data_IF_721585497069
#
_entry.id   IF_721585497069
#
_cell.length_a   1.000
_cell.length_b   1.000
_cell.length_c   1.000
_cell.angle_alpha   90.00
_cell.angle_beta   90.00
_cell.angle_gamma   90.00
#
_symmetry.space_group_name_H-M   'P 1'
#
loop_
_entity.id
_entity.type
_entity.pdbx_description
1 polymer ?
#
# COMPACT_ATOMS: atom_id res chain seq x y z
N UNK A 1 11.65 -41.22 5.60
CA UNK A 1 11.33 -41.57 4.40
C UNK A 1 11.56 -40.16 3.90
N UNK A 2 12.22 -40.09 2.72
CA UNK A 2 12.97 -38.64 1.85
C UNK A 2 11.45 -38.41 0.94
N UNK A 3 11.35 -37.16 1.33
CA UNK A 3 10.23 -36.49 1.02
C UNK A 3 10.21 -36.67 -0.40
N UNK A 4 9.10 -37.01 -1.14
CA UNK A 4 9.16 -36.71 -2.90
C UNK A 4 9.40 -35.26 -3.41
N UNK A 5 10.45 -34.66 -3.78
CA UNK A 5 10.55 -33.42 -3.78
C UNK A 5 10.54 -33.81 -5.06
N UNK A 6 9.37 -33.09 -5.76
CA UNK A 6 8.97 -31.91 -6.85
C UNK A 6 7.66 -32.07 -7.20
N UNK A 7 6.47 -31.46 -6.36
CA UNK A 7 5.11 -30.96 -6.24
C UNK A 7 5.69 -29.72 -7.28
N UNK A 8 5.25 -29.43 -8.45
CA UNK A 8 5.19 -28.24 -9.23
C UNK A 8 4.69 -26.88 -8.16
N UNK A 9 5.10 -25.87 -8.72
CA UNK A 9 4.57 -25.00 -7.67
C UNK A 9 3.47 -24.47 -8.37
N UNK A 10 1.81 -24.54 -8.16
CA UNK A 10 0.65 -24.25 -7.83
C UNK A 10 0.84 -22.74 -8.73
N UNK A 11 -0.30 -23.41 -10.35
CA UNK A 11 -0.25 -22.52 -11.13
C UNK A 11 -0.63 -21.00 -11.00
N UNK A 12 -1.82 -21.19 -10.00
CA UNK A 12 -2.64 -19.72 -9.47
C UNK A 12 -1.45 -18.89 -8.75
N UNK A 13 -0.70 -19.39 -8.18
CA UNK A 13 0.28 -18.77 -7.51
C UNK A 13 1.39 -18.20 -8.30
N UNK A 14 1.19 -18.49 -9.65
CA UNK A 14 2.12 -18.21 -10.90
C UNK A 14 1.57 -17.01 -11.31
N UNK A 15 0.06 -17.19 -11.82
CA UNK A 15 -0.18 -15.93 -12.27
C UNK A 15 -0.82 -14.81 -11.45
N UNK A 16 -0.68 -15.33 -10.02
CA UNK A 16 -0.73 -13.93 -8.97
C UNK A 16 0.43 -13.44 -9.04
N UNK A 17 1.90 -14.02 -8.96
CA UNK A 17 2.79 -13.50 -8.85
C UNK A 17 3.09 -12.30 -9.92
N UNK A 18 2.60 -12.80 -11.72
CA UNK A 18 2.92 -12.16 -13.03
C UNK A 18 2.25 -10.83 -12.82
N UNK A 19 0.75 -11.06 -12.62
CA UNK A 19 0.11 -10.07 -11.82
C UNK A 19 0.47 -8.93 -11.09
N UNK A 20 0.95 -9.28 -10.04
CA UNK A 20 1.96 -8.10 -8.81
C UNK A 20 3.01 -7.98 -9.79
N UNK A 21 3.52 -8.39 -10.28
CA UNK A 21 5.42 -7.94 -11.15
C UNK A 21 4.76 -7.01 -12.36
N UNK A 22 3.47 -6.92 -12.78
CA UNK A 22 3.01 -6.39 -14.25
C UNK A 22 2.36 -5.02 -13.37
N UNK A 23 1.66 -5.42 -12.24
CA UNK A 23 1.44 -3.46 -11.45
C UNK A 23 2.61 -2.78 -11.29
N UNK A 24 3.91 -4.05 -10.74
CA UNK A 24 4.88 -2.99 -10.30
C UNK A 24 5.27 -2.25 -11.17
N UNK A 25 5.28 -3.18 -12.60
CA UNK A 25 6.24 -2.20 -14.16
C UNK A 25 5.20 -1.39 -14.38
N UNK A 26 4.11 -1.00 -14.26
CA UNK A 26 3.12 -0.27 -14.67
C UNK A 26 3.29 0.72 -13.62
N UNK A 27 3.34 0.82 -12.49
CA UNK A 27 3.11 1.98 -11.28
C UNK A 27 4.93 2.52 -11.72
N UNK A 28 5.77 1.74 -11.72
CA UNK A 28 7.25 2.22 -12.11
C UNK A 28 7.26 2.95 -13.74
N UNK A 29 6.73 2.68 -14.76
CA UNK A 29 6.64 2.93 -15.75
C UNK A 29 6.17 4.85 -15.33
N UNK A 30 4.89 4.35 -15.02
CA UNK A 30 4.32 5.99 -14.90
C UNK A 30 4.78 7.12 -13.94
N UNK A 31 5.47 6.41 -12.96
CA UNK A 31 6.48 7.21 -12.24
C UNK A 31 7.54 7.67 -12.90
N UNK A 32 8.63 6.36 -13.72
CA UNK A 32 9.58 7.57 -14.94
C UNK A 32 8.83 8.55 -15.83
N UNK A 33 7.41 8.25 -16.26
CA UNK A 33 7.24 9.30 -17.11
C UNK A 33 6.88 10.60 -16.14
N UNK A 34 6.01 10.38 -14.79
CA UNK A 34 6.05 11.65 -14.19
C UNK A 34 7.44 12.19 -13.64
N UNK A 35 8.21 11.87 -13.19
CA UNK A 35 9.75 12.20 -13.25
C UNK A 35 10.36 12.68 -14.53
N UNK A 36 10.82 12.30 -15.61
CA UNK A 36 11.41 12.72 -16.28
C UNK A 36 10.71 13.45 -17.64
N UNK A 37 9.56 13.23 -17.75
CA UNK A 37 8.84 14.45 -19.15
C UNK A 37 8.04 15.24 -17.78
N UNK A 38 6.99 15.30 -16.89
CA UNK A 38 5.94 16.22 -16.27
C UNK A 38 7.04 17.00 -15.74
N UNK A 39 7.42 16.60 -14.88
CA UNK A 39 8.59 17.28 -13.89
C UNK A 39 9.33 17.93 -14.30
N UNK A 40 9.97 18.01 -15.49
CA UNK A 40 11.31 18.95 -15.89
C UNK A 40 10.39 19.86 -17.01
N UNK A 41 9.44 20.11 -17.33
CA UNK A 41 8.15 20.65 -18.17
C UNK A 41 8.20 21.81 -17.10
N UNK A 42 7.51 20.98 -16.10
CA UNK A 42 6.65 22.18 -14.92
C UNK A 42 7.59 22.81 -14.52
N UNK A 43 8.85 22.44 -14.14
CA UNK A 43 10.06 23.35 -13.49
C UNK A 43 10.89 24.42 -14.60
N UNK A 44 10.13 23.97 -15.50
CA UNK A 44 10.74 25.09 -16.98
C UNK A 44 10.04 25.82 -16.83
N UNK A 45 8.54 25.70 -17.00
CA UNK A 45 7.76 26.85 -16.78
C UNK A 45 7.74 27.70 -15.89
N UNK A 46 7.82 26.91 -14.28
CA UNK A 46 8.31 28.26 -13.35
C UNK A 46 10.15 29.01 -13.30
N UNK A 47 10.81 28.43 -14.08
CA UNK A 47 12.04 29.15 -13.99
C UNK A 47 11.82 30.41 -15.60
N UNK A 48 11.02 29.94 -16.40
CA UNK A 48 10.35 31.21 -17.24
C UNK A 48 9.73 31.83 -16.59
N UNK A 49 8.79 31.50 -15.46
CA UNK A 49 8.08 32.39 -14.70
C UNK A 49 9.14 33.28 -14.15
N UNK A 50 10.04 33.04 -13.28
CA UNK A 50 10.75 33.65 -12.86
C UNK A 50 11.81 34.79 -12.75
N UNK A 51 11.88 34.32 -14.67
CA UNK A 51 12.71 35.12 -15.91
C UNK A 51 12.09 36.54 -16.39
N UNK A 52 10.87 36.09 -16.57
CA UNK A 52 9.70 37.13 -17.15
C UNK A 52 9.84 38.33 -16.60
N UNK A 53 10.16 39.37 -17.25
CA UNK A 53 10.29 40.78 -17.05
C UNK A 53 9.18 41.44 -17.17
N UNK A 54 8.47 42.51 -16.84
CA UNK A 54 7.44 43.53 -17.01
C UNK A 54 7.58 43.79 -18.06
N UNK A 55 6.60 43.58 -18.95
CA UNK A 55 6.23 44.12 -20.06
C UNK A 55 6.37 45.81 -20.11
N UNK A 56 7.71 46.34 -21.23
CA UNK A 56 7.69 47.39 -21.35
C UNK A 56 6.80 48.14 -22.16
N UNK A 57 5.88 49.35 -21.23
CA UNK A 57 4.87 49.98 -21.47
C UNK A 57 4.91 51.21 -22.59
N UNK A 58 6.50 50.74 -22.87
CA UNK A 58 6.72 52.15 -24.20
C UNK A 58 6.90 50.92 -25.46
N UNK A 59 5.60 51.12 -25.93
CA UNK A 59 5.48 51.11 -27.23
C UNK A 59 3.68 51.74 -27.69
N UNK A 60 3.82 53.26 -27.62
CA UNK A 60 3.15 54.13 -28.27
C UNK A 60 3.26 54.07 -29.99
N UNK A 61 4.05 53.18 -30.79
CA UNK A 61 4.00 52.96 -31.93
C UNK A 61 2.69 52.04 -32.56
N UNK A 62 1.48 52.46 -32.02
CA UNK A 62 0.57 51.85 -32.59
C UNK A 62 0.31 52.27 -34.12
N UNK A 63 1.36 52.02 -35.32
CA UNK A 63 0.44 52.00 -36.66
C UNK A 63 1.51 50.80 -37.81
N UNK A 64 2.50 49.89 -36.98
CA UNK A 64 3.51 49.53 -38.01
C UNK A 64 2.94 47.81 -38.01
N UNK A 65 1.98 48.20 -38.64
CA UNK A 65 1.52 46.38 -39.66
C UNK A 65 1.69 45.25 -38.75
N UNK A 66 0.84 44.75 -37.92
CA UNK A 66 0.78 43.29 -36.93
C UNK A 66 0.51 42.26 -37.81
N UNK A 67 1.07 42.32 -39.13
CA UNK A 67 0.74 40.96 -40.29
C UNK A 67 1.58 40.06 -40.57
N UNK A 68 2.72 39.89 -39.57
CA UNK A 68 3.45 38.54 -39.48
C UNK A 68 3.75 38.25 -37.51
N UNK A 69 2.65 36.99 -37.69
CA UNK A 69 2.45 36.38 -36.48
C UNK A 69 3.44 35.69 -35.61
N UNK A 70 3.82 37.13 -34.71
CA UNK A 70 4.48 37.10 -34.03
C UNK A 70 4.06 37.02 -32.41
N UNK A 71 4.45 35.27 -32.27
CA UNK A 71 3.70 34.61 -30.93
C UNK A 71 5.17 34.82 -29.78
N UNK A 72 5.45 35.65 -29.57
CA UNK A 72 7.19 36.45 -29.47
C UNK A 72 6.96 37.00 -27.96
N UNK A 73 6.06 37.97 -27.86
CA UNK A 73 5.87 38.75 -26.68
C UNK A 73 4.94 38.29 -25.83
N UNK A 74 4.71 37.18 -25.86
CA UNK A 74 3.42 36.37 -24.62
C UNK A 74 4.20 36.14 -23.04
N UNK A 75 5.29 36.08 -23.10
CA UNK A 75 6.51 36.08 -21.98
C UNK A 75 6.92 36.91 -21.18
N UNK A 76 6.46 38.06 -21.30
CA UNK A 76 6.91 39.55 -20.08
C UNK A 76 5.32 39.19 -19.34
N UNK A 77 6.14 39.98 -18.46
CA UNK A 77 4.58 40.11 -16.88
C UNK A 77 4.06 41.37 -17.32
N UNK A 78 2.50 41.31 -17.50
CA UNK A 78 1.84 42.55 -17.99
C UNK A 78 1.10 42.57 -16.93
N UNK A 79 0.78 43.68 -16.12
CA UNK A 79 -0.33 44.36 -15.28
C UNK A 79 -0.65 45.29 -15.46
N UNK A 80 -2.35 45.13 -15.11
CA UNK A 80 -3.34 45.90 -15.33
C UNK A 80 -4.35 46.40 -14.49
N UNK A 81 -4.82 47.52 -14.36
CA UNK A 81 -5.78 47.86 -13.54
C UNK A 81 -7.40 47.41 -13.85
N UNK A 82 -7.59 46.54 -12.91
CA UNK A 82 -9.36 46.20 -13.00
C UNK A 82 -10.36 46.51 -12.00
N UNK A 83 -10.98 45.82 -12.27
CA UNK A 83 -12.27 46.35 -11.04
C UNK A 83 -12.99 44.79 -10.86
N UNK A 84 -12.99 44.57 -9.55
CA UNK A 84 -14.03 43.35 -9.36
C UNK A 84 -15.51 43.84 -9.77
N UNK A 85 -15.78 42.54 -10.74
CA UNK A 85 -17.38 42.91 -10.94
C UNK A 85 -18.44 41.65 -9.97
N UNK A 86 -17.74 40.56 -9.80
CA UNK A 86 -18.78 39.69 -8.77
C UNK A 86 -18.02 38.68 -8.69
N UNK A 87 -18.40 38.47 -7.48
CA UNK A 87 -17.91 36.68 -6.27
C UNK A 87 -18.51 35.40 -6.70
N UNK A 88 -18.08 34.62 -7.27
CA UNK A 88 -19.58 33.37 -7.44
C UNK A 88 -18.47 32.19 -6.51
N UNK A 89 -19.29 31.84 -5.53
CA UNK A 89 -18.95 30.82 -4.74
C UNK A 89 -18.96 29.30 -5.34
N UNK A 90 -17.92 28.71 -5.16
CA UNK A 90 -17.65 27.32 -6.07
C UNK A 90 -18.30 26.59 -4.62
N UNK A 91 -19.73 26.09 -5.07
CA UNK A 91 -19.48 24.55 -4.22
C UNK A 91 -18.80 23.78 -4.46
N UNK A 92 -17.96 23.18 -3.41
CA UNK A 92 -17.04 22.19 -3.35
C UNK A 92 -16.27 22.11 -1.68
N UNK A 93 -15.93 20.84 -1.08
CA UNK A 93 -15.16 20.70 -0.53
C UNK A 93 -14.02 21.49 0.18
N UNK A 94 -12.92 22.39 -0.86
CA UNK A 94 -12.28 23.20 -0.68
C UNK A 94 -12.86 24.53 -0.82
N UNK A 95 -12.60 25.55 -0.28
CA UNK A 95 -12.76 26.62 -0.36
C UNK A 95 -12.18 27.34 -1.36
N UNK A 96 -13.11 27.86 -2.68
CA UNK A 96 -12.53 28.63 -3.97
C UNK A 96 -13.62 29.20 -4.43
N UNK A 97 -13.56 30.23 -4.81
CA UNK A 97 -14.45 31.26 -5.36
C UNK A 97 -13.71 31.62 -6.81
N UNK A 98 -14.48 31.83 -7.48
CA UNK A 98 -14.38 32.64 -9.35
C UNK A 98 -14.39 34.22 -9.10
N UNK A 99 -13.96 34.90 -9.14
CA UNK A 99 -13.14 36.12 -9.40
C UNK A 99 -13.50 36.96 -11.14
N UNK A 100 -14.89 37.23 -10.96
CA UNK A 100 -15.13 38.03 -12.00
C UNK A 100 -14.11 39.01 -12.23
N UNK A 101 -13.59 39.99 -13.06
CA UNK A 101 -13.29 41.21 -13.51
C UNK A 101 -13.12 41.45 -14.85
N UNK A 102 -13.42 43.16 -14.89
CA UNK A 102 -13.31 44.16 -15.97
C UNK A 102 -12.07 44.91 -15.80
N UNK A 103 -11.66 44.78 -17.09
CA UNK A 103 -10.25 45.43 -17.23
C UNK A 103 -10.55 47.27 -17.45
N UNK A 104 -9.45 48.01 -17.40
CA UNK A 104 -10.18 49.15 -18.40
C UNK A 104 -10.66 49.25 -19.37
N UNK A 105 -10.19 48.58 -20.54
CA UNK A 105 -11.04 48.55 -21.71
C UNK A 105 -11.85 47.17 -21.91
N UNK A 106 -12.52 47.18 -20.95
CA UNK A 106 -14.13 46.42 -20.66
C UNK A 106 -14.23 45.13 -21.09
N UNK A 107 -13.04 44.09 -21.00
CA UNK A 107 -12.55 42.96 -21.60
C UNK A 107 -12.97 42.69 -19.97
N UNK A 108 -13.89 41.55 -19.77
CA UNK A 108 -14.10 40.68 -18.73
C UNK A 108 -13.45 39.67 -18.65
N UNK A 109 -12.89 38.89 -17.39
CA UNK A 109 -12.29 38.16 -17.46
C UNK A 109 -12.07 37.14 -15.93
N UNK A 110 -12.45 36.11 -16.12
CA UNK A 110 -12.82 35.24 -14.90
C UNK A 110 -11.34 34.05 -14.55
N UNK A 111 -11.54 34.29 -13.19
CA UNK A 111 -10.05 33.57 -12.14
C UNK A 111 -10.51 32.75 -10.93
N UNK A 112 -10.02 31.87 -10.88
CA UNK A 112 -10.13 30.89 -9.48
C UNK A 112 -9.12 31.46 -8.51
N UNK A 113 -9.90 31.82 -7.14
CA UNK A 113 -8.36 31.89 -5.58
C UNK A 113 -9.16 30.97 -4.66
N UNK A 114 -8.27 30.54 -4.38
CA UNK A 114 -8.62 29.87 -3.14
C UNK A 114 -8.94 30.64 -1.95
N UNK A 115 -9.76 30.08 -0.54
CA UNK A 115 -10.45 30.42 0.25
C UNK A 115 -11.63 30.73 0.16
N UNK A 116 -12.29 31.82 0.91
CA UNK A 116 -13.47 31.93 1.20
C UNK A 116 -13.73 33.62 1.09
N UNK A 117 -14.98 34.01 0.24
CA UNK A 117 -14.75 35.59 -0.22
C UNK A 117 -15.07 35.79 1.30
N UNK A 118 -16.00 35.79 1.86
CA UNK A 118 -15.99 35.80 3.62
C UNK A 118 -15.17 36.32 4.37
N UNK A 119 -13.82 35.52 4.35
CA UNK A 119 -12.87 36.20 4.97
C UNK A 119 -11.53 37.36 4.10
N UNK A 120 -12.52 37.76 3.21
CA UNK A 120 -11.85 38.53 2.52
C UNK A 120 -12.23 40.04 2.41
N UNK A 121 -12.37 40.77 3.08
CA UNK A 121 -12.91 42.27 3.74
C UNK A 121 -12.67 43.12 2.49
N UNK A 122 -11.68 43.05 1.82
CA UNK A 122 -10.53 43.84 1.07
C UNK A 122 -11.62 43.38 -1.08
N UNK A 123 -11.71 42.02 -0.77
CA UNK A 123 -12.17 41.31 -1.93
C UNK A 123 -13.81 41.48 -1.98
N UNK A 124 -14.65 42.61 -2.61
CA UNK A 124 -16.31 43.08 -2.84
C UNK A 124 -15.75 43.73 -4.18
N UNK A 125 -17.39 43.53 -4.93
CA UNK A 125 -17.60 44.22 -6.40
C UNK A 125 -17.44 45.78 -6.10
N UNK A 126 -16.88 46.40 -7.09
CA UNK A 126 -16.14 47.71 -7.44
C UNK A 126 -15.08 48.08 -6.77
N UNK A 127 -14.24 47.14 -6.18
CA UNK A 127 -12.73 47.20 -5.85
C UNK A 127 -11.78 47.10 -6.94
N UNK A 128 -11.25 48.20 -7.10
CA UNK A 128 -9.88 48.32 -8.07
C UNK A 128 -8.85 47.37 -7.05
N UNK A 129 -8.39 46.59 -8.58
CA UNK A 129 -7.74 46.02 -8.24
C UNK A 129 -6.44 45.55 -9.11
N UNK A 130 -5.08 45.21 -9.08
CA UNK A 130 -4.21 45.28 -10.34
C UNK A 130 -3.97 43.41 -10.48
N UNK A 131 -4.43 43.10 -11.63
CA UNK A 131 -4.12 41.63 -11.75
C UNK A 131 -2.89 41.18 -12.99
N UNK A 132 -2.08 40.59 -12.93
CA UNK A 132 -1.15 40.59 -13.35
C UNK A 132 -1.41 38.88 -14.19
N UNK A 133 -0.64 39.06 -15.73
CA UNK A 133 -1.13 38.36 -16.61
C UNK A 133 0.44 37.48 -16.93
N UNK A 134 0.63 36.52 -17.12
CA UNK A 134 2.01 35.77 -18.27
C UNK A 134 1.39 34.41 -18.73
N UNK A 135 1.55 34.90 -20.28
CA UNK A 135 0.85 34.21 -21.29
C UNK A 135 -0.65 33.73 -21.35
N UNK A 136 -0.99 35.43 -21.11
CA UNK A 136 -2.25 35.16 -21.24
C UNK A 136 -3.23 35.00 -20.33
N UNK A 137 -2.38 34.31 -19.04
CA UNK A 137 -3.22 33.99 -17.93
C UNK A 137 -2.64 34.61 -16.47
N UNK A 138 -4.31 34.69 -16.09
CA UNK A 138 -3.68 35.98 -14.68
C UNK A 138 -3.25 35.15 -13.38
N UNK A 139 -2.03 35.18 -12.94
CA UNK A 139 -0.73 34.42 -12.22
C UNK A 139 -1.32 35.04 -10.90
N UNK A 140 -1.45 36.47 -10.55
CA UNK A 140 -1.52 37.02 -9.66
C UNK A 140 -2.87 38.15 -9.60
N UNK A 141 -3.16 38.19 -8.42
CA UNK A 141 -4.40 39.72 -7.98
C UNK A 141 -4.06 40.14 -6.91
N UNK A 142 -3.41 41.41 -7.25
CA UNK A 142 -3.07 42.17 -6.17
C UNK A 142 -3.94 42.82 -5.63
N UNK A 143 -4.36 43.20 -4.37
CA UNK A 143 -5.32 43.64 -3.24
C UNK A 143 -4.50 44.70 -2.76
N UNK A 144 -4.91 46.01 -2.33
CA UNK A 144 -4.38 47.10 -1.92
C UNK A 144 -2.85 46.49 -0.78
N UNK A 145 -3.31 46.04 0.08
CA UNK A 145 -2.71 45.03 1.10
C UNK A 145 -2.15 43.52 0.55
N UNK A 146 -2.29 43.35 -0.07
CA UNK A 146 -2.32 41.50 -0.28
C UNK A 146 -1.94 41.05 -1.80
N UNK A 147 -0.67 40.58 -2.01
CA UNK A 147 -0.47 39.96 -3.36
C UNK A 147 -1.47 38.73 -3.04
N UNK A 148 -2.47 38.22 -4.32
CA UNK A 148 -2.73 36.63 -4.20
C UNK A 148 -2.72 35.54 -5.32
N UNK A 149 -2.04 34.75 -5.15
CA UNK A 149 -1.61 33.91 -6.57
C UNK A 149 -3.23 32.78 -6.71
N UNK A 150 -3.36 32.92 -8.30
CA UNK A 150 -4.36 32.19 -8.19
C UNK A 150 -4.53 30.27 -8.71
N UNK A 151 -4.80 29.57 -9.14
CA UNK A 151 -4.59 28.36 -9.55
C UNK A 151 -3.84 28.11 -10.73
N UNK A 152 -3.84 29.41 -11.72
CA UNK A 152 -2.56 29.27 -13.02
C UNK A 152 -1.89 29.48 -12.15
N UNK A 153 -0.79 30.32 -10.87
CA UNK A 153 0.33 30.44 -10.48
C UNK A 153 1.09 28.80 -10.95
N UNK A 154 2.07 29.47 -11.84
CA UNK A 154 3.47 27.89 -12.10
C UNK A 154 3.76 27.77 -10.93
N UNK A 155 4.12 28.27 -10.06
CA UNK A 155 5.18 28.25 -8.76
C UNK A 155 5.16 26.81 -8.24
N UNK A 156 5.45 25.79 -7.91
CA UNK A 156 5.36 24.57 -7.25
C UNK A 156 4.43 23.98 -8.40
N UNK A 157 4.08 24.22 -9.12
CA UNK A 157 3.41 23.01 -10.18
C UNK A 157 4.05 21.37 -10.61
N UNK A 158 5.09 21.77 -10.11
CA UNK A 158 6.10 20.26 -10.32
C UNK A 158 5.75 19.47 -9.14
N UNK A 159 5.46 20.14 -8.21
CA UNK A 159 5.51 19.33 -6.81
C UNK A 159 4.56 17.99 -6.86
N UNK A 160 3.29 18.58 -7.54
CA UNK A 160 2.40 17.29 -7.79
C UNK A 160 3.30 16.30 -8.36
N UNK A 161 3.22 16.17 -9.91
CA UNK A 161 4.15 15.11 -10.61
C UNK A 161 4.55 14.96 -9.80
N UNK A 162 5.97 15.43 -9.36
CA UNK A 162 7.10 14.55 -8.33
C UNK A 162 7.22 13.77 -7.32
N UNK A 163 5.77 14.37 -6.43
CA UNK A 163 4.81 13.60 -5.21
C UNK A 163 4.25 12.09 -6.29
N UNK A 164 3.69 12.57 -7.15
CA UNK A 164 2.73 11.11 -7.41
C UNK A 164 4.28 10.26 -8.12
N UNK A 165 5.16 11.15 -8.22
CA UNK A 165 5.98 10.03 -9.28
C UNK A 165 6.92 9.53 -8.42
N UNK A 166 7.49 9.89 -7.15
CA UNK A 166 8.35 9.91 -6.08
C UNK A 166 7.88 8.46 -5.34
N UNK A 167 6.34 8.61 -5.00
CA UNK A 167 5.91 7.89 -4.43
C UNK A 167 5.01 6.66 -5.41
N UNK A 168 4.97 6.60 -6.25
CA UNK A 168 4.38 5.55 -7.34
C UNK A 168 5.83 4.81 -7.52
N UNK A 169 7.06 5.42 -8.06
CA UNK A 169 8.13 4.75 -8.07
C UNK A 169 8.65 3.72 -6.89
N UNK A 170 8.51 4.28 -5.54
CA UNK A 170 9.08 3.58 -4.34
C UNK A 170 7.46 2.77 -3.79
N UNK A 171 6.54 2.66 -4.21
CA UNK A 171 5.82 1.44 -4.68
C UNK A 171 5.65 0.58 -5.47
N UNK A 172 5.94 1.07 -6.19
CA UNK A 172 6.47 0.01 -7.69
C UNK A 172 7.45 -1.24 -6.80
N UNK A 173 8.61 -0.95 -6.41
CA UNK A 173 9.99 -1.25 -5.56
C UNK A 173 9.32 -1.80 -4.39
N UNK A 174 8.60 -1.49 -4.03
CA UNK A 174 8.10 -2.33 -2.49
C UNK A 174 7.05 -3.76 -3.31
N UNK A 175 6.29 -3.53 -4.39
CA UNK A 175 5.48 -4.55 -4.65
C UNK A 175 6.87 -5.81 -5.41
N UNK A 176 7.55 -5.25 -6.52
CA UNK A 176 8.41 -6.17 -7.05
C UNK A 176 10.16 -6.74 -5.72
N UNK A 177 9.91 -5.83 -5.25
CA UNK A 177 11.13 -6.42 -3.45
C UNK A 177 9.93 -7.46 -2.81
N UNK A 178 8.93 -7.11 -2.69
CA UNK A 178 8.01 -8.28 -1.98
C UNK A 178 8.06 -9.76 -2.60
N UNK A 179 7.37 -9.43 -4.16
CA UNK A 179 6.97 -10.81 -5.21
C UNK A 179 8.43 -11.25 -5.03
N UNK A 180 9.67 -10.33 -5.27
CA UNK A 180 11.13 -11.05 -5.49
C UNK A 180 11.83 -12.13 -4.36
N UNK A 181 11.45 -11.44 -2.82
CA UNK A 181 11.34 -11.75 -1.60
C UNK A 181 10.94 -13.04 -1.55
N UNK A 182 9.24 -13.28 -1.81
CA UNK A 182 8.47 -14.39 -1.58
C UNK A 182 9.19 -15.21 -2.33
N UNK A 183 9.56 -15.24 -3.84
CA UNK A 183 9.83 -15.98 -4.47
C UNK A 183 11.30 -16.93 -4.23
N UNK A 184 12.51 -15.89 -3.88
CA UNK A 184 13.45 -16.31 -3.16
C UNK A 184 12.99 -17.23 -1.46
N UNK A 185 12.37 -16.51 -0.64
CA UNK A 185 12.05 -17.36 0.57
C UNK A 185 11.31 -19.02 0.70
N UNK A 186 10.37 -18.78 -0.24
CA UNK A 186 9.47 -19.85 -1.31
C UNK A 186 10.34 -21.20 -1.41
N UNK A 187 11.48 -20.74 -1.98
CA UNK A 187 13.05 -21.91 -2.19
C UNK A 187 13.36 -21.97 -0.82
N UNK A 188 13.56 -21.80 0.14
CA UNK A 188 14.26 -22.16 1.35
C UNK A 188 13.15 -22.00 2.29
N UNK A 189 11.77 -22.22 2.90
CA UNK A 189 11.21 -21.83 3.94
C UNK A 189 9.29 -22.21 3.46
N UNK A 190 9.20 -23.06 3.93
CA UNK A 190 7.83 -23.68 3.83
C UNK A 190 6.80 -22.75 4.21
N UNK A 191 7.21 -21.92 5.09
CA UNK A 191 6.42 -21.13 5.88
C UNK A 191 5.48 -20.20 4.88
N UNK A 192 4.39 -19.86 4.96
CA UNK A 192 3.60 -18.79 4.00
C UNK A 192 3.77 -17.31 4.17
N UNK A 193 3.91 -17.06 6.05
CA UNK A 193 3.73 -15.99 5.88
C UNK A 193 5.66 -15.65 6.74
N UNK A 194 6.35 -15.28 5.49
CA UNK A 194 8.03 -15.38 6.05
C UNK A 194 7.77 -13.85 6.52
N UNK A 195 8.47 -13.60 7.91
CA UNK A 195 8.86 -12.54 8.46
C UNK A 195 9.64 -11.32 7.33
N UNK A 196 10.60 -11.84 6.55
CA UNK A 196 11.01 -11.19 5.14
C UNK A 196 10.22 -10.65 4.08
N UNK A 197 9.03 -11.00 3.65
CA UNK A 197 7.92 -10.48 3.17
C UNK A 197 7.58 -9.19 3.80
N UNK A 198 6.72 -9.22 5.38
CA UNK A 198 6.55 -7.90 6.10
C UNK A 198 7.53 -7.11 5.72
N UNK A 199 8.75 -7.56 6.54
CA UNK A 199 9.72 -6.16 6.44
C UNK A 199 10.27 -5.78 5.15
N UNK A 200 9.89 -6.15 4.02
CA UNK A 200 10.23 -5.95 2.68
C UNK A 200 8.74 -4.64 2.82
N UNK A 201 7.85 -5.01 2.86
CA UNK A 201 6.29 -4.43 2.78
C UNK A 201 6.61 -3.44 3.41
N UNK A 202 6.71 -3.32 4.98
CA UNK A 202 6.83 -2.36 5.70
C UNK A 202 7.99 -1.21 5.34
N UNK A 203 8.93 -1.64 5.15
CA UNK A 203 10.06 -0.43 4.58
C UNK A 203 9.72 -0.08 3.55
N UNK A 204 9.53 -0.58 2.47
CA UNK A 204 8.97 0.21 0.90
C UNK A 204 7.38 0.65 1.25
N UNK A 205 6.98 0.43 2.09
CA UNK A 205 5.75 1.12 2.80
C UNK A 205 6.57 2.91 3.57
N UNK A 206 7.24 2.77 4.03
CA UNK A 206 7.99 4.26 5.16
C UNK A 206 8.19 5.19 3.85
N UNK A 207 9.49 4.07 2.75
CA UNK A 207 9.64 4.85 1.51
C UNK A 207 8.70 5.37 0.63
N UNK A 208 7.49 4.85 0.90
CA UNK A 208 6.14 5.14 -0.51
C UNK A 208 5.80 6.35 0.31
N UNK A 209 5.60 6.95 1.56
CA UNK A 209 5.68 7.63 2.05
C UNK A 209 6.43 9.34 2.38
N UNK A 210 7.60 8.48 2.55
CA UNK A 210 8.81 9.40 2.42
C UNK A 210 8.69 10.25 0.76
N UNK A 211 9.14 9.28 0.20
CA UNK A 211 8.72 9.57 -1.77
C UNK A 211 7.16 10.58 -1.70
N UNK A 212 6.10 10.16 -1.52
CA UNK A 212 5.42 11.46 -1.07
C UNK A 212 4.91 12.66 -0.70
N UNK A 213 6.29 12.94 0.69
CA UNK A 213 6.17 13.74 1.32
C UNK A 213 7.59 14.94 0.84
N UNK A 214 8.70 14.01 0.53
CA UNK A 214 9.94 14.62 -0.10
C UNK A 214 9.35 15.93 -0.37
N UNK A 215 8.81 16.26 -1.72
CA UNK A 215 8.89 17.85 -2.09
C UNK A 215 8.17 18.61 -1.83
N UNK A 216 7.45 18.58 -0.92
CA UNK A 216 6.27 19.10 -0.01
C UNK A 216 7.58 20.24 0.61
N UNK A 217 8.20 19.91 1.98
CA UNK A 217 8.92 20.90 2.83
C UNK A 217 10.48 21.11 1.69
N UNK A 218 10.92 20.61 0.59
CA UNK A 218 11.92 21.44 -0.60
C UNK A 218 11.74 21.85 -1.52
N UNK A 219 12.74 22.73 -1.76
CA UNK A 219 12.43 24.12 -2.89
C UNK A 219 12.81 23.55 -4.34
N UNK A 220 13.79 22.32 -4.68
CA UNK A 220 13.79 22.04 -5.64
C UNK A 220 13.65 20.31 -6.10
N UNK A 221 14.57 19.73 -6.65
CA UNK A 221 13.60 18.29 -7.38
C UNK A 221 15.20 17.92 -6.02
N UNK A 222 16.27 18.00 -6.41
CA UNK A 222 17.74 17.78 -6.03
C UNK A 222 17.25 17.49 -4.31
N UNK A 223 16.13 18.68 -3.50
CA UNK A 223 16.45 18.59 -2.38
C UNK A 223 15.93 17.33 -2.24
N UNK A 224 14.68 16.73 -2.54
CA UNK A 224 13.56 16.01 -2.88
C UNK A 224 14.31 14.94 -2.92
N UNK A 225 15.04 14.43 -3.83
CA UNK A 225 15.81 13.07 -4.23
C UNK A 225 16.78 12.99 -2.55
N UNK A 226 17.25 13.91 -1.97
CA UNK A 226 18.58 14.05 -1.26
C UNK A 226 17.66 13.68 -0.13
N UNK A 227 16.24 13.83 0.08
CA UNK A 227 15.87 13.40 1.06
C UNK A 227 15.35 12.12 1.28
N UNK A 228 14.40 11.72 0.29
CA UNK A 228 14.59 10.39 -0.10
C UNK A 228 15.62 9.31 0.22
N UNK A 229 16.90 9.87 -0.68
CA UNK A 229 17.88 9.09 -0.30
C UNK A 229 18.25 8.66 1.38
N UNK A 230 18.36 9.60 1.80
CA UNK A 230 18.30 9.81 3.12
C UNK A 230 17.71 8.59 3.89
N UNK A 231 16.31 8.96 3.49
CA UNK A 231 15.08 7.99 3.65
C UNK A 231 15.40 6.68 3.72
N UNK A 232 16.05 6.50 2.79
CA UNK A 232 16.53 5.35 2.25
C UNK A 232 17.18 4.72 3.22
N UNK A 233 18.13 5.14 3.53
CA UNK A 233 19.79 4.98 4.57
C UNK A 233 18.76 4.33 6.22
N UNK A 234 18.28 5.72 6.32
CA UNK A 234 17.44 5.08 7.56
C UNK A 234 16.50 3.84 7.67
N UNK A 235 15.82 3.69 6.94
CA UNK A 235 14.93 2.73 6.47
C UNK A 235 15.79 1.27 6.43
N UNK A 236 16.87 1.50 5.40
CA UNK A 236 17.67 -0.23 5.53
C UNK A 236 18.67 0.10 6.52
N UNK A 237 18.88 0.82 7.59
CA UNK A 237 20.03 0.81 9.23
C UNK A 237 18.47 0.18 9.88
N UNK A 238 17.34 0.42 9.78
CA UNK A 238 16.00 -0.24 9.95
C UNK A 238 16.29 -1.34 10.14
N UNK A 239 15.83 -2.10 9.20
CA UNK A 239 15.92 -2.84 8.53
C UNK A 239 16.96 -3.95 8.72
N UNK A 240 18.48 -3.53 8.77
CA UNK A 240 19.27 -4.05 9.10
C UNK A 240 19.51 -4.51 10.68
N UNK A 241 18.93 -3.73 11.40
CA UNK A 241 18.73 -4.25 12.41
C UNK A 241 17.34 -5.26 12.83
N UNK A 242 16.42 -4.83 12.38
CA UNK A 242 15.24 -5.96 12.28
C UNK A 242 15.34 -7.31 12.24
N UNK A 243 16.13 -7.22 10.69
CA UNK A 243 16.40 -8.43 10.03
C UNK A 243 17.21 -9.73 11.20
N UNK A 244 18.05 -9.39 11.88
CA UNK A 244 18.84 -10.50 13.07
C UNK A 244 17.67 -10.66 13.88
N UNK A 245 17.38 -9.78 14.39
CA UNK A 245 16.19 -9.70 15.78
C UNK A 245 14.83 -11.11 15.34
N UNK A 246 14.19 -10.71 13.89
CA UNK A 246 13.36 -11.13 13.21
C UNK A 246 14.36 -12.62 13.50
N UNK A 247 15.12 -12.85 12.76
CA UNK A 247 15.60 -13.87 12.52
C UNK A 247 15.70 -15.09 13.71
N UNK A 248 16.75 -14.35 14.89
CA UNK A 248 17.12 -14.37 15.72
C UNK A 248 15.52 -15.19 16.54
N UNK A 249 14.35 -14.43 16.68
CA UNK A 249 13.23 -14.92 17.26
C UNK A 249 12.53 -15.94 16.20
N UNK A 250 12.94 -16.19 15.22
CA UNK A 250 12.68 -17.14 13.99
C UNK A 250 12.95 -18.30 14.16
N UNK A 251 14.46 -18.16 14.83
CA UNK A 251 15.28 -19.55 15.01
C UNK A 251 14.94 -20.60 16.09
N UNK A 252 14.82 -21.75 15.28
CA UNK A 252 14.22 -22.87 16.16
C UNK A 252 13.00 -23.72 15.76
N UNK A 253 12.41 -24.81 16.22
CA UNK A 253 11.24 -25.84 16.13
C UNK A 253 10.20 -24.58 16.06
N UNK A 254 9.39 -24.32 14.75
CA UNK A 254 7.93 -23.48 14.84
C UNK A 254 6.81 -24.62 15.13
N UNK A 255 6.91 -25.50 15.75
CA UNK A 255 6.08 -25.71 17.07
C UNK A 255 5.92 -24.46 18.06
N UNK A 256 4.42 -24.34 18.21
CA UNK A 256 3.52 -23.65 18.41
C UNK A 256 2.78 -24.71 19.87
N UNK A 257 3.31 -24.12 21.60
CA UNK A 257 2.85 -24.56 22.13
C UNK A 257 1.56 -23.59 23.02
N UNK A 258 0.60 -24.92 23.03
CA UNK A 258 -0.71 -24.47 23.47
C UNK A 258 -1.36 -24.85 24.37
N UNK A 259 -1.26 -24.72 25.64
CA UNK A 259 -2.09 -25.36 26.22
C UNK A 259 -3.99 -25.72 25.96
N UNK A 260 -3.79 -26.96 25.69
CA UNK A 260 -5.41 -27.81 25.44
C UNK A 260 -6.97 -27.11 26.30
N UNK A 261 -7.74 -26.36 26.26
CA UNK A 261 -8.61 -26.37 26.74
C UNK A 261 -9.59 -27.46 27.52
N UNK A 262 -9.67 -27.46 28.76
CA UNK A 262 -10.55 -28.42 29.35
C UNK A 262 -11.92 -28.19 28.88
N UNK A 263 -12.54 -29.07 28.24
CA UNK A 263 -13.93 -28.89 28.05
C UNK A 263 -14.71 -29.94 28.70
N UNK A 264 -16.05 -29.03 29.45
CA UNK A 264 -16.99 -29.68 30.11
C UNK A 264 -18.26 -29.54 29.22
N UNK A 265 -18.41 -28.48 28.04
CA UNK A 265 -19.49 -28.95 27.48
C UNK A 265 -19.40 -28.57 25.45
N UNK A 266 -20.24 -29.14 24.80
CA UNK A 266 -20.03 -29.12 23.16
C UNK A 266 -19.36 -27.45 22.66
N UNK A 267 -18.74 -27.07 22.50
CA UNK A 267 -18.52 -26.17 21.36
C UNK A 267 -17.91 -26.41 20.07
N UNK A 268 -18.62 -25.30 19.23
CA UNK A 268 -18.13 -24.64 17.82
C UNK A 268 -17.63 -23.99 17.72
N UNK A 269 -16.66 -24.16 16.66
CA UNK A 269 -15.71 -23.41 16.27
C UNK A 269 -14.99 -23.27 14.67
N UNK A 270 -15.05 -22.56 14.09
CA UNK A 270 -14.55 -22.45 13.09
C UNK A 270 -13.19 -23.08 12.41
N UNK A 271 -13.14 -24.43 11.65
CA UNK A 271 -12.24 -25.21 11.32
C UNK A 271 -12.63 -26.16 10.17
N UNK A 272 -11.13 -26.50 9.25
CA UNK A 272 -11.50 -27.55 8.24
C UNK A 272 -10.56 -28.26 8.72
N UNK A 273 -10.57 -29.59 8.40
CA UNK A 273 -10.04 -30.73 8.16
C UNK A 273 -9.23 -31.54 7.05
N UNK A 274 -8.32 -31.26 6.40
CA UNK A 274 -7.16 -31.43 5.15
C UNK A 274 -6.86 -32.65 5.11
N UNK A 275 -6.68 -33.35 4.05
CA UNK A 275 -6.18 -34.84 4.35
C UNK A 275 -6.69 -35.98 3.02
N UNK A 276 -6.30 -36.78 3.17
CA UNK A 276 -6.85 -37.82 2.60
C UNK A 276 -7.30 -39.36 3.03
N UNK A 277 -8.42 -38.32 3.53
CA UNK A 277 -9.55 -39.19 4.87
C UNK A 277 -11.01 -39.03 4.75
N UNK A 278 -11.91 -39.82 4.99
CA UNK A 278 -13.53 -39.66 4.71
C UNK A 278 -14.12 -38.49 5.26
N UNK A 279 -13.49 -37.81 6.56
CA UNK A 279 -13.93 -36.93 7.39
C UNK A 279 -13.38 -35.59 6.92
N UNK A 280 -12.35 -35.65 5.75
CA UNK A 280 -11.74 -34.46 5.37
C UNK A 280 -12.70 -33.56 5.06
N UNK A 281 -12.50 -32.07 5.26
CA UNK A 281 -13.53 -31.26 4.48
C UNK A 281 -13.22 -31.30 2.88
N UNK A 282 -14.09 -31.12 1.86
CA UNK A 282 -14.04 -30.62 0.62
C UNK A 282 -13.30 -29.13 0.47
N UNK A 283 -11.99 -29.41 -0.19
CA UNK A 283 -11.24 -28.24 -0.39
C UNK A 283 -11.85 -27.26 -0.93
N UNK A 284 -13.14 -27.31 -1.78
CA UNK A 284 -13.82 -26.33 -2.26
C UNK A 284 -15.25 -25.81 -1.66
N UNK A 285 -15.40 -26.05 -0.32
CA UNK A 285 -16.61 -26.03 0.44
C UNK A 285 -15.96 -25.12 1.88
N UNK A 286 -15.03 -24.46 1.87
CA UNK A 286 -14.03 -24.51 3.17
C UNK A 286 -14.45 -23.31 4.05
N UNK A 287 -15.17 -22.14 3.00
CA UNK A 287 -15.54 -21.16 3.44
C UNK A 287 -16.34 -21.41 4.80
N UNK A 288 -17.24 -22.50 5.13
CA UNK A 288 -18.33 -22.38 6.06
C UNK A 288 -17.95 -24.02 7.09
N UNK A 289 -16.98 -25.10 7.04
CA UNK A 289 -16.96 -25.58 8.19
C UNK A 289 -16.64 -25.19 9.71
N UNK A 290 -17.41 -25.78 10.23
CA UNK A 290 -17.08 -26.05 11.70
C UNK A 290 -16.96 -27.51 12.27
N UNK A 291 -16.15 -26.89 12.84
CA UNK A 291 -15.58 -27.89 14.07
C UNK A 291 -16.42 -28.11 15.34
N UNK A 292 -16.98 -29.26 15.56
CA UNK A 292 -17.85 -29.60 17.17
C UNK A 292 -16.85 -29.92 17.40
N UNK A 293 -16.17 -29.25 18.56
CA UNK A 293 -15.27 -30.03 20.29
C UNK A 293 -16.21 -30.19 21.12
N UNK A 294 -15.87 -31.34 21.64
CA UNK A 294 -16.56 -32.34 22.89
C UNK A 294 -15.53 -32.95 23.39
N UNK A 295 -16.09 -33.12 24.92
CA UNK A 295 -15.18 -34.27 26.07
C UNK A 295 -14.86 -35.23 25.28
N UNK A 296 -13.03 -35.28 24.36
CA UNK A 296 -12.83 -36.67 24.05
C UNK A 296 -13.09 -36.79 22.42
N UNK A 297 -14.21 -36.00 22.14
CA UNK A 297 -14.93 -36.65 20.73
C UNK A 297 -14.57 -34.97 20.07
N UNK A 298 -13.95 -35.19 18.40
CA UNK A 298 -14.22 -33.90 17.54
C UNK A 298 -15.40 -34.37 16.24
N UNK A 299 -15.60 -33.47 15.85
CA UNK A 299 -16.62 -33.69 14.54
C UNK A 299 -16.63 -32.46 13.14
N UNK A 300 -17.01 -33.16 12.31
CA UNK A 300 -17.13 -31.69 11.27
C UNK A 300 -18.60 -31.53 11.33
N UNK A 301 -19.30 -30.25 10.57
CA UNK A 301 -20.45 -29.70 10.50
C UNK A 301 -20.49 -28.68 9.24
N UNK A 302 -21.18 -29.27 8.59
CA UNK A 302 -21.29 -27.88 7.44
C UNK A 302 -22.20 -27.22 8.03
N UNK A 303 -23.40 -27.37 8.64
CA UNK A 303 -24.00 -26.40 9.20
C UNK A 303 -24.00 -26.64 11.09
N UNK A 304 -23.19 -25.77 12.06
CA UNK A 304 -23.89 -25.81 13.38
C UNK A 304 -24.70 -26.44 13.37
N UNK A 305 -26.05 -25.47 12.76
CA UNK A 305 -27.41 -25.87 13.45
C UNK A 305 -28.07 -27.33 12.92
N UNK A 306 -27.59 -27.61 11.48
CA UNK A 306 -28.41 -28.67 11.13
C UNK A 306 -27.70 -29.79 11.46
N UNK A 307 -28.43 -30.79 12.20
CA UNK A 307 -28.07 -32.46 12.55
C UNK A 307 -27.46 -33.31 11.52
N UNK A 308 -27.74 -32.82 9.86
CA UNK A 308 -27.81 -33.69 8.80
C UNK A 308 -25.73 -32.80 8.26
N UNK A 309 -25.31 -34.14 7.84
CA UNK A 309 -23.88 -34.52 8.24
C UNK A 309 -22.87 -33.98 8.73
N UNK A 310 -23.35 -34.46 10.22
CA UNK A 310 -22.49 -34.86 10.52
C UNK A 310 -21.13 -35.89 10.83
N UNK A 311 -19.49 -35.37 10.45
CA UNK A 311 -18.83 -36.09 10.35
C UNK A 311 -17.97 -36.51 11.78
N UNK A 312 -17.73 -37.92 12.55
CA UNK A 312 -17.24 -38.41 13.58
C UNK A 312 -16.19 -38.60 13.22
N UNK A 313 -15.20 -37.69 13.61
CA UNK A 313 -13.79 -38.14 13.94
C UNK A 313 -13.35 -39.09 14.63
N UNK A 314 -12.24 -39.69 13.67
CA UNK A 314 -11.84 -41.51 15.02
C UNK A 314 -10.93 -41.25 16.08
N UNK A 315 -11.10 -41.66 16.98
CA UNK A 315 -10.08 -41.55 18.39
C UNK A 315 -8.63 -42.02 17.77
N UNK A 316 -8.71 -42.77 17.05
CA UNK A 316 -7.68 -42.69 16.29
C UNK A 316 -6.47 -41.92 15.58
N UNK A 317 -7.26 -40.64 15.88
CA UNK A 317 -6.45 -39.18 15.30
C UNK A 317 -5.74 -39.13 16.38
N UNK A 318 -3.74 -38.87 16.06
CA UNK A 318 -3.76 -38.14 17.28
C UNK A 318 -3.00 -37.37 16.79
N UNK A 319 -2.74 -36.25 17.51
CA UNK A 319 -2.28 -34.85 17.68
C UNK A 319 -0.49 -34.98 17.54
N UNK A 320 -0.13 -34.48 16.39
CA UNK A 320 1.48 -34.81 16.53
C UNK A 320 2.54 -33.04 16.69
N UNK A 321 1.89 -32.49 16.60
CA UNK A 321 2.36 -30.66 16.45
C UNK A 321 1.78 -29.85 15.89
N UNK A 322 1.46 -28.70 16.94
CA UNK A 322 1.13 -27.42 16.16
C UNK A 322 2.11 -26.51 15.24
N UNK A 323 1.79 -25.74 14.28
CA UNK A 323 2.67 -24.93 13.47
C UNK A 323 1.82 -23.90 12.68
N UNK A 324 2.77 -22.68 12.29
CA UNK A 324 2.23 -22.08 11.43
C UNK A 324 1.46 -23.06 10.05
N UNK A 325 0.60 -22.15 9.48
CA UNK A 325 0.30 -22.27 7.80
C UNK A 325 1.91 -22.32 6.43
N UNK A 326 2.06 -23.40 5.83
CA UNK A 326 2.96 -23.81 5.24
C UNK A 326 2.55 -23.53 3.59
N UNK A 327 3.30 -23.41 2.61
CA UNK A 327 3.12 -23.44 1.02
C UNK A 327 2.63 -24.81 0.48
N UNK A 328 3.51 -25.75 1.30
CA UNK A 328 3.22 -27.15 1.23
C UNK A 328 2.05 -27.56 1.49
N UNK A 329 0.94 -26.56 2.66
CA UNK A 329 -0.36 -27.42 2.59
C UNK A 329 -1.23 -27.76 1.41
N UNK A 330 -2.17 -28.19 1.92
CA UNK A 330 -3.50 -28.66 0.81
C UNK A 330 -4.08 -27.08 0.56
N UNK A 331 -4.07 -26.87 -1.32
CA UNK A 331 -4.64 -25.72 -1.90
C UNK A 331 -6.20 -25.51 -1.12
N UNK A 332 -6.97 -24.45 -0.72
CA UNK A 332 -8.25 -24.24 -0.49
C UNK A 332 -8.09 -24.54 1.16
N UNK A 333 -6.97 -24.54 1.62
CA UNK A 333 -7.03 -24.41 2.97
C UNK A 333 -7.60 -23.17 3.54
N UNK A 334 -8.42 -22.88 4.77
CA UNK A 334 -8.98 -21.45 5.21
C UNK A 334 -7.45 -20.48 6.00
N UNK A 335 -7.68 -19.55 5.82
CA UNK A 335 -6.74 -18.31 6.14
C UNK A 335 -6.80 -17.85 7.48
N UNK A 336 -7.98 -17.37 7.51
CA UNK A 336 -8.45 -16.93 8.76
C UNK A 336 -7.47 -15.46 9.14
N UNK A 337 -7.73 -14.71 7.94
CA UNK A 337 -7.28 -13.13 7.72
C UNK A 337 -5.57 -13.19 8.59
N UNK A 338 -4.99 -14.48 8.20
CA UNK A 338 -3.61 -14.30 8.45
C UNK A 338 -3.39 -15.08 9.65
N UNK A 339 -4.63 -15.69 10.29
CA UNK A 339 -4.69 -16.50 11.44
C UNK A 339 -4.48 -17.54 12.08
N UNK A 340 -4.62 -18.40 10.82
CA UNK A 340 -4.59 -19.22 10.55
C UNK A 340 -3.96 -19.94 11.46
N UNK A 341 -3.50 -21.33 12.11
CA UNK A 341 -2.99 -22.61 12.77
C UNK A 341 -2.96 -23.82 12.59
N UNK A 342 -2.16 -24.35 11.94
CA UNK A 342 -2.59 -25.70 11.94
C UNK A 342 -1.96 -26.99 12.39
N UNK A 343 -3.20 -27.51 13.25
CA UNK A 343 -2.72 -28.82 13.90
C UNK A 343 -1.91 -29.79 12.94
N UNK A 344 -0.93 -30.25 13.09
CA UNK A 344 -0.58 -32.17 11.81
C UNK A 344 -0.89 -32.96 13.14
N UNK A 345 -1.39 -34.23 12.50
CA UNK A 345 -2.65 -35.14 13.16
C UNK A 345 -1.81 -36.27 11.99
N UNK A 346 -1.97 -37.60 12.78
CA UNK A 346 -1.71 -38.86 12.36
C UNK A 346 -2.93 -39.25 12.31
N UNK A 347 -3.70 -40.50 11.63
CA UNK A 347 -4.79 -41.29 11.59
C UNK A 347 -4.35 -42.23 10.67
N UNK A 348 -3.44 -43.64 11.56
CA UNK A 348 -3.28 -44.86 11.15
C UNK A 348 -2.07 -44.61 10.08
N UNK A 349 -1.26 -43.57 9.88
CA UNK A 349 -0.32 -43.70 9.25
C UNK A 349 -0.64 -42.41 7.80
N UNK A 350 -1.99 -41.98 8.25
CA UNK A 350 -2.16 -40.75 7.25
C UNK A 350 -2.12 -39.53 7.67
N UNK A 351 -1.04 -38.94 6.76
CA UNK A 351 -1.34 -37.53 7.60
C UNK A 351 -2.35 -36.44 7.68
N UNK A 352 -3.13 -35.97 8.59
CA UNK A 352 -4.23 -34.92 8.81
C UNK A 352 -4.01 -33.69 8.62
N UNK A 353 -4.37 -32.80 8.49
CA UNK A 353 -3.93 -31.52 9.28
C UNK A 353 -5.39 -30.71 9.82
N UNK A 354 -5.55 -30.06 10.65
CA UNK A 354 -6.80 -29.26 11.52
C UNK A 354 -6.05 -28.20 10.98
N UNK A 355 -6.73 -27.32 10.26
CA UNK A 355 -6.73 -26.06 10.02
C UNK A 355 -7.91 -25.18 11.13
N UNK A 356 -7.51 -24.49 11.85
CA UNK A 356 -8.49 -23.06 12.59
C UNK A 356 -7.76 -21.89 12.83
N UNK A 357 -8.39 -20.93 13.41
CA UNK A 357 -7.98 -19.56 14.48
C UNK A 357 -7.06 -20.17 15.47
N UNK A 358 -5.95 -19.35 15.53
CA UNK A 358 -5.40 -19.29 16.85
C UNK A 358 -6.22 -19.56 17.55
N UNK A 359 -6.84 -18.21 18.30
CA UNK A 359 -7.92 -18.17 19.50
C UNK A 359 -8.44 -19.82 19.79
N UNK A 360 -9.15 -20.74 18.25
CA UNK A 360 -10.00 -21.78 18.97
C UNK A 360 -9.41 -22.88 19.27
N UNK A 361 -8.06 -23.27 18.41
CA UNK A 361 -6.98 -24.18 18.70
C UNK A 361 -7.03 -24.60 20.09
N UNK A 362 -6.87 -24.08 20.84
CA UNK A 362 -6.98 -24.69 22.52
C UNK A 362 -8.44 -25.73 22.84
N UNK A 363 -9.45 -25.10 22.16
CA UNK A 363 -11.06 -26.04 22.04
C UNK A 363 -10.74 -27.73 21.38
N UNK A 364 -10.05 -27.48 20.17
CA UNK A 364 -9.75 -28.19 19.76
C UNK A 364 -8.37 -29.79 20.15
N UNK A 365 -7.35 -28.76 20.36
CA UNK A 365 -6.65 -29.96 21.30
C UNK A 365 -7.53 -30.02 22.67
N UNK A 366 -8.11 -29.49 23.24
CA UNK A 366 -8.86 -29.96 24.14
C UNK A 366 -9.72 -31.80 24.29
N UNK A 367 -10.27 -31.15 22.67
CA UNK A 367 -11.12 -32.39 21.98
C UNK A 367 -10.27 -33.58 22.02
N UNK A 368 -9.17 -33.58 21.06
CA UNK A 368 -8.34 -34.44 20.85
C UNK A 368 -7.60 -35.36 22.22
N UNK A 369 -7.78 -34.94 23.37
CA UNK A 369 -6.61 -35.25 24.24
C UNK A 369 -5.44 -34.86 24.41
N UNK A 370 -4.93 -35.06 25.72
CA UNK A 370 -3.29 -34.68 25.60
C UNK A 370 -2.34 -35.61 24.09
N UNK A 371 -1.70 -34.02 23.90
CA UNK A 371 -0.46 -34.96 22.76
C UNK A 371 0.71 -35.00 23.24
N UNK A 372 1.19 -36.52 22.54
CA UNK A 372 1.55 -37.35 22.74
C UNK A 372 3.31 -36.30 23.24
N UNK A 373 3.77 -36.47 24.38
CA UNK A 373 5.27 -35.57 24.59
C UNK A 373 6.04 -35.98 23.90
N UNK A 374 6.68 -35.02 23.10
CA UNK A 374 7.60 -35.03 22.60
C UNK A 374 8.53 -36.11 23.12
N UNK A 375 8.78 -37.69 22.41
CA UNK A 375 9.82 -38.65 23.17
C UNK A 375 11.41 -38.12 22.84
N UNK A 376 12.17 -37.10 24.17
CA UNK A 376 13.62 -36.73 23.47
C UNK A 376 13.89 -37.51 22.79
N UNK A 377 14.40 -37.34 21.43
CA UNK A 377 15.23 -38.03 20.60
C UNK A 377 16.62 -37.98 21.29
N UNK A 378 17.15 -39.27 21.53
CA UNK A 378 18.22 -39.73 22.07
C UNK A 378 19.09 -38.99 21.47
N UNK A 379 20.18 -37.92 21.51
CA UNK A 379 20.92 -37.02 21.22
C UNK A 379 22.30 -38.45 20.93
N UNK A 380 22.72 -39.02 19.75
CA UNK A 380 23.52 -39.44 19.42
C UNK A 380 24.84 -38.94 19.93
N UNK A 381 24.59 -39.71 21.58
CA UNK A 381 26.62 -39.55 22.25
C UNK A 381 27.22 -39.69 21.11
N UNK A 382 27.96 -38.51 20.59
CA UNK A 382 29.27 -38.60 19.68
C UNK A 382 30.27 -39.72 20.01
N UNK A 383 30.17 -40.81 19.30
CA UNK A 383 31.80 -41.83 19.45
C UNK A 383 32.56 -40.51 20.10
N UNK A 384 33.20 -40.51 20.98
CA UNK A 384 34.45 -39.85 21.37
C UNK A 384 35.75 -40.02 20.50
N UNK A 385 36.37 -39.77 19.92
CA UNK A 385 38.14 -39.92 19.54
C UNK A 385 38.53 -41.19 20.13
N UNK A 386 38.75 -42.11 19.82
CA UNK A 386 39.69 -43.26 20.23
C UNK A 386 40.93 -42.96 19.58
#
# INVERSE_FOLDING_TARGET
>A
MTPKRNVPPIPKLRMAMLGTLAVAGVCMLIAVWLILVTTPGAQAEERAFKEATSCSSSRGDARGNARDGQAGNDDCLRTVPAVIDSLDKIEGRSPNFWLNITEADGTSTRTRLAGTPAHRTVAHPGAEIEVTYWRGQIRYVDFESVRRSTKADVRGDYRLPLTSGLGLGAFGVMIASSALVTLWTGRRSPKVYTWQTNLALTGGLCLTVAGAVAPWPTHDIGGALHLLGLSTLVVLAGCAVAAPILWWRNRGDDTITMEPAVLTEKKVVTGAILGDVPYASNAYSVSSVSLIAAPGSLETALDPVSLFHHKKIPNTLTPLRLRPPYLTDPPGRPDYRGRAVVLECEDGGVPVLIVTEKKDMPVVLGALGPMPVPVPVPVPTGNGPQ
#
